data_IF_088137823267
#
_entry.id   IF_088137823267
#
_cell.length_a   1.000
_cell.length_b   1.000
_cell.length_c   1.000
_cell.angle_alpha   90.00
_cell.angle_beta   90.00
_cell.angle_gamma   90.00
#
_symmetry.space_group_name_H-M   'P 1'
#
loop_
_entity.id
_entity.type
_entity.pdbx_description
1 polymer ?
#
# COMPACT_ATOMS: atom_id res chain seq x y z
N UNK A 1 -17.93 -1.12 -13.99
CA UNK A 1 -18.40 -1.67 -12.63
C UNK A 1 -18.26 -2.69 -11.89
N UNK A 2 -18.84 -4.15 -11.85
CA UNK A 2 -18.72 -5.54 -11.25
C UNK A 2 -17.37 -5.41 -11.60
N UNK A 3 -16.33 -5.75 -12.61
CA UNK A 3 -15.51 -6.29 -12.74
C UNK A 3 -14.25 -5.53 -12.45
N UNK A 4 -14.42 -4.05 -12.45
CA UNK A 4 -13.28 -2.92 -12.08
C UNK A 4 -13.55 -3.22 -10.29
N UNK A 5 -14.38 -3.23 -9.63
CA UNK A 5 -14.17 -3.49 -8.12
C UNK A 5 -13.62 -4.95 -7.96
N UNK A 6 -13.50 -5.92 -8.60
CA UNK A 6 -13.19 -7.01 -8.64
C UNK A 6 -11.67 -7.37 -8.87
N UNK A 7 -11.34 -6.46 -9.80
CA UNK A 7 -9.98 -6.02 -9.97
C UNK A 7 -9.09 -5.28 -9.48
N UNK A 8 -9.48 -4.46 -8.26
CA UNK A 8 -9.73 -3.48 -7.34
C UNK A 8 -8.98 -4.44 -5.92
N UNK A 9 -9.97 -5.26 -5.72
CA UNK A 9 -9.71 -6.33 -4.46
C UNK A 9 -9.27 -7.25 -4.41
N UNK A 10 -8.46 -7.61 -5.91
CA UNK A 10 -7.48 -8.52 -6.56
C UNK A 10 -6.23 -8.34 -5.89
N UNK A 11 -5.98 -6.83 -6.70
CA UNK A 11 -4.96 -6.11 -6.23
C UNK A 11 -4.75 -6.08 -5.17
N UNK A 12 -5.53 -5.42 -3.93
CA UNK A 12 -4.93 -5.11 -2.30
C UNK A 12 -5.06 -6.51 -1.96
N UNK A 13 -5.79 -7.90 -2.40
CA UNK A 13 -5.99 -9.14 -1.40
C UNK A 13 -4.51 -9.64 -1.68
N UNK A 14 -3.57 -9.73 -3.59
CA UNK A 14 -2.68 -10.19 -3.83
C UNK A 14 -1.43 -9.60 -3.21
N UNK A 15 -1.36 -7.93 -2.69
CA UNK A 15 -0.37 -7.25 -2.54
C UNK A 15 -0.35 -7.92 -0.99
N UNK A 16 -1.54 -8.29 -0.01
CA UNK A 16 -1.34 -8.75 1.12
C UNK A 16 -0.85 -9.98 1.55
N UNK A 17 -1.45 -10.99 0.78
CA UNK A 17 -0.78 -12.13 0.22
C UNK A 17 0.63 -12.42 0.50
N UNK A 18 1.42 -11.69 -0.46
CA UNK A 18 2.23 -11.41 -1.05
C UNK A 18 3.07 -11.01 0.27
N UNK A 19 2.85 -9.93 1.17
CA UNK A 19 3.48 -9.41 2.46
C UNK A 19 3.49 -10.94 3.45
N UNK A 20 2.20 -11.49 3.35
CA UNK A 20 2.11 -12.57 4.01
C UNK A 20 3.07 -14.40 3.64
N UNK A 21 3.10 -14.01 1.87
CA UNK A 21 4.54 -15.26 2.09
C UNK A 21 5.39 -14.77 2.15
N UNK A 22 6.03 -13.14 2.00
CA UNK A 22 7.34 -12.38 2.79
C UNK A 22 7.65 -13.31 4.03
N UNK A 23 6.61 -12.77 5.13
CA UNK A 23 6.54 -13.32 6.44
C UNK A 23 6.88 -14.92 6.70
N UNK A 24 5.95 -15.59 5.88
CA UNK A 24 5.75 -17.21 6.28
C UNK A 24 7.51 -17.87 5.17
N UNK A 25 8.01 -17.09 4.58
CA UNK A 25 9.60 -17.55 3.85
C UNK A 25 10.41 -17.47 4.45
N UNK A 26 10.52 -15.89 5.36
CA UNK A 26 11.67 -15.73 6.43
C UNK A 26 11.93 -16.40 7.56
N UNK A 27 10.26 -16.61 8.19
CA UNK A 27 10.31 -17.47 9.33
C UNK A 27 10.53 -19.26 9.34
N UNK A 28 10.56 -19.32 8.23
CA UNK A 28 11.05 -20.81 7.86
C UNK A 28 12.32 -21.27 7.28
N UNK A 29 13.32 -19.73 7.08
CA UNK A 29 14.54 -19.54 7.05
C UNK A 29 14.79 -19.87 5.62
N UNK A 30 14.13 -20.00 4.69
CA UNK A 30 14.22 -20.13 2.99
C UNK A 30 14.96 -19.08 2.42
N UNK A 31 15.16 -17.57 3.30
CA UNK A 31 15.33 -16.65 3.16
C UNK A 31 16.64 -16.06 3.91
N UNK A 32 17.89 -15.89 3.64
CA UNK A 32 18.58 -14.95 5.01
C UNK A 32 18.35 -13.76 5.19
N UNK A 33 17.49 -13.84 6.22
CA UNK A 33 17.28 -12.48 7.47
C UNK A 33 18.22 -11.78 7.69
N UNK A 34 18.50 -10.08 7.34
CA UNK A 34 19.86 -9.58 8.51
C UNK A 34 20.86 -9.02 7.37
N UNK A 35 20.56 -9.47 6.34
CA UNK A 35 21.69 -9.15 5.17
C UNK A 35 22.16 -7.62 4.94
N UNK A 36 21.12 -6.85 5.49
CA UNK A 36 21.92 -5.22 5.05
C UNK A 36 21.80 -4.85 6.94
N UNK A 37 21.91 -5.70 7.81
CA UNK A 37 21.46 -4.77 9.15
C UNK A 37 23.04 -4.63 9.48
N UNK A 38 23.90 -4.82 8.91
CA UNK A 38 25.50 -4.67 9.54
C UNK A 38 25.56 -2.79 9.23
N UNK A 39 24.94 -2.99 8.11
CA UNK A 39 25.25 -1.19 7.73
C UNK A 39 24.18 0.30 8.69
N UNK A 40 24.36 0.66 9.69
CA UNK A 40 23.61 1.38 10.46
C UNK A 40 23.69 2.77 10.02
N UNK A 41 23.98 2.54 8.95
CA UNK A 41 23.71 4.27 8.58
C UNK A 41 22.74 4.11 7.17
N UNK A 42 22.87 2.76 6.23
CA UNK A 42 21.81 2.69 5.53
C UNK A 42 20.53 1.96 5.50
N UNK A 43 20.35 1.68 7.20
CA UNK A 43 19.15 1.50 8.06
C UNK A 43 18.70 2.78 8.70
N UNK A 44 19.63 3.90 8.90
CA UNK A 44 19.10 5.32 9.23
C UNK A 44 18.06 6.01 8.35
N UNK A 45 18.86 5.97 7.21
CA UNK A 45 18.54 7.02 6.02
C UNK A 45 17.44 5.89 5.11
N UNK A 46 17.21 4.58 4.95
CA UNK A 46 16.26 4.08 5.04
C UNK A 46 14.75 4.05 5.81
N UNK A 47 15.11 4.48 7.16
CA UNK A 47 14.11 4.14 8.01
C UNK A 47 13.36 5.66 7.88
N UNK A 48 13.98 6.58 7.84
CA UNK A 48 13.31 7.87 7.75
C UNK A 48 12.87 7.71 6.66
N UNK A 49 13.22 7.78 4.96
CA UNK A 49 12.57 7.76 4.11
C UNK A 49 11.44 6.92 3.99
N UNK A 50 11.29 5.83 4.42
CA UNK A 50 10.17 4.82 4.43
C UNK A 50 8.68 5.31 5.54
N UNK A 51 9.54 6.04 6.88
CA UNK A 51 8.59 6.69 7.94
C UNK A 51 8.09 8.28 7.08
N UNK A 52 8.71 8.84 6.17
CA UNK A 52 8.42 10.12 5.68
C UNK A 52 7.28 9.79 4.46
N UNK A 53 7.48 9.01 3.71
CA UNK A 53 6.67 8.22 2.92
C UNK A 53 5.42 7.47 2.91
N UNK A 54 5.48 6.74 4.13
CA UNK A 54 4.15 6.20 4.95
C UNK A 54 3.11 7.25 5.62
N UNK A 55 3.58 8.56 6.32
CA UNK A 55 3.05 9.12 7.09
C UNK A 55 2.83 9.98 5.65
N UNK A 56 3.37 10.30 4.73
CA UNK A 56 2.97 11.31 3.52
C UNK A 56 1.30 10.26 2.68
N UNK A 57 1.75 9.37 2.18
CA UNK A 57 1.05 8.49 1.44
C UNK A 57 -0.07 7.88 1.75
N UNK A 58 -0.12 7.49 3.47
CA UNK A 58 -1.38 7.57 3.67
C UNK A 58 -2.60 8.30 4.14
N UNK A 59 -2.43 9.89 4.29
CA UNK A 59 -3.53 11.02 3.68
C UNK A 59 -3.28 11.57 2.39
N UNK A 60 -2.57 11.38 2.04
CA UNK A 60 -2.36 11.26 0.16
C UNK A 60 -3.87 10.23 -0.26
N UNK A 61 -3.72 8.80 0.12
CA UNK A 61 -4.59 7.97 -0.17
C UNK A 61 -5.72 8.19 0.06
N UNK A 62 -5.91 8.82 0.83
CA UNK A 62 -7.31 9.25 1.29
C UNK A 62 -7.66 10.39 0.97
N UNK A 63 -7.03 11.31 0.47
CA UNK A 63 -7.54 12.97 0.12
C UNK A 63 -7.43 12.79 -1.84
N UNK A 64 -6.92 12.07 -2.37
CA UNK A 64 -7.06 11.76 -3.68
C UNK A 64 -8.40 12.16 -4.44
N UNK A 65 -9.50 10.97 -4.02
CA UNK A 65 -10.41 11.25 -4.00
C UNK A 65 -11.42 13.08 -4.47
N UNK A 66 -11.01 13.54 -2.92
CA UNK A 66 -11.17 15.27 -2.76
C UNK A 66 -10.48 16.37 -3.93
N UNK A 67 -9.84 15.65 -4.33
CA UNK A 67 -9.14 16.75 -5.35
C UNK A 67 -10.55 16.87 -6.77
N UNK A 68 -10.38 17.87 -7.54
CA UNK A 68 -11.63 18.64 -8.70
C UNK A 68 -11.01 17.96 -9.81
N UNK A 69 -9.77 18.09 -9.73
CA UNK A 69 -8.99 17.31 -11.37
C UNK A 69 -9.50 15.69 -11.29
N UNK A 70 -9.46 15.18 -10.36
CA UNK A 70 -9.73 13.45 -10.21
C UNK A 70 -11.28 13.31 -10.30
N UNK A 71 -12.03 14.22 -9.71
CA UNK A 71 -13.52 13.82 -9.90
C UNK A 71 -13.77 14.48 -11.14
N UNK A 72 -13.06 15.40 -12.13
CA UNK A 72 -13.93 15.41 -13.53
C UNK A 72 -13.28 14.64 -14.44
N UNK A 73 -11.83 14.26 -14.13
CA UNK A 73 -11.46 13.11 -14.94
C UNK A 73 -12.38 11.55 -14.93
N UNK A 74 -13.07 11.52 -13.75
CA UNK A 74 -13.53 10.50 -13.62
C UNK A 74 -15.23 10.87 -14.41
N UNK A 75 -15.62 11.55 -14.17
CA UNK A 75 -16.66 12.31 -15.02
C UNK A 75 -16.18 12.52 -16.38
N UNK A 76 -15.25 12.54 -17.07
CA UNK A 76 -15.27 12.68 -18.61
C UNK A 76 -15.01 11.11 -19.08
N UNK A 77 -14.15 10.52 -18.38
CA UNK A 77 -13.61 9.36 -19.23
C UNK A 77 -14.72 7.84 -18.54
N UNK A 78 -15.47 8.14 -17.04
CA UNK A 78 -15.77 7.12 -16.15
C UNK A 78 -15.31 6.05 -16.26
N UNK A 79 -15.87 4.84 -16.36
CA UNK A 79 -15.34 3.80 -15.86
C UNK A 79 -13.31 3.08 -15.75
N UNK A 80 -12.85 3.65 -16.54
CA UNK A 80 -11.30 3.56 -17.25
C UNK A 80 -10.79 4.31 -16.50
N UNK A 81 -11.25 5.82 -16.24
CA UNK A 81 -10.32 6.98 -15.02
C UNK A 81 -10.48 6.39 -13.75
N UNK A 82 -11.92 5.97 -13.44
CA UNK A 82 -12.05 5.05 -11.67
C UNK A 82 -11.04 3.64 -11.34
N UNK A 83 -10.65 2.95 -12.39
CA UNK A 83 -10.25 2.48 -12.28
C UNK A 83 -8.60 2.48 -11.83
N UNK A 84 -7.70 3.75 -13.02
CA UNK A 84 -6.45 3.99 -13.12
C UNK A 84 -6.52 4.67 -11.67
N UNK A 85 -7.30 5.64 -10.83
CA UNK A 85 -7.01 6.10 -9.89
C UNK A 85 -7.41 5.41 -8.59
N UNK A 86 -8.28 4.49 -8.58
CA UNK A 86 -8.43 3.43 -8.35
C UNK A 86 -7.18 2.69 -7.95
N UNK A 87 -6.66 2.26 -8.62
CA UNK A 87 -5.60 1.43 -9.05
C UNK A 87 -4.55 2.51 -7.96
N UNK A 88 -4.41 3.66 -8.84
CA UNK A 88 -3.41 4.70 -8.26
C UNK A 88 -2.99 4.59 -6.17
N UNK A 89 -4.30 4.61 -5.94
CA UNK A 89 -4.76 4.82 -4.58
C UNK A 89 -4.15 3.64 -3.94
N UNK A 90 -4.51 2.67 -4.26
CA UNK A 90 -4.08 1.40 -4.19
C UNK A 90 -2.68 0.92 -3.80
N UNK A 91 -2.16 1.32 -4.29
CA UNK A 91 -0.44 0.83 -5.29
C UNK A 91 0.10 2.34 -4.11
N UNK A 92 -0.77 3.17 -3.89
CA UNK A 92 0.12 4.42 -2.60
C UNK A 92 0.33 3.44 -1.59
N UNK A 93 -0.56 2.86 -0.79
CA UNK A 93 -0.58 2.10 0.40
C UNK A 93 -0.27 1.00 -0.01
N UNK A 94 0.00 0.27 -1.23
CA UNK A 94 0.15 -1.56 -0.86
C UNK A 94 1.96 -1.72 -1.19
N UNK A 95 2.15 -0.49 -2.23
CA UNK A 95 4.05 -0.30 -2.25
C UNK A 95 4.44 -0.25 -1.01
N UNK A 96 4.50 1.08 -0.20
CA UNK A 96 5.37 1.02 0.93
C UNK A 96 4.70 -0.09 2.33
N UNK A 97 3.70 -0.97 1.54
CA UNK A 97 3.40 -2.23 3.13
C UNK A 97 4.26 -2.93 2.73
N UNK A 98 4.46 -3.65 1.46
CA UNK A 98 5.08 -4.93 0.62
C UNK A 98 6.28 -4.34 1.16
N UNK A 99 6.88 -2.72 0.70
CA UNK A 99 8.47 -2.53 0.88
C UNK A 99 8.62 -2.62 2.26
N UNK A 100 8.09 -1.82 3.85
CA UNK A 100 8.07 -1.93 4.28
C UNK A 100 8.33 -3.66 5.42
N UNK A 101 7.46 -4.44 4.82
CA UNK A 101 7.56 -6.01 5.25
C UNK A 101 8.88 -6.46 4.96
N UNK A 102 9.44 -6.38 3.56
CA UNK A 102 10.90 -6.62 2.96
C UNK A 102 11.75 -6.15 3.93
N UNK A 103 11.85 -4.90 4.18
CA UNK A 103 12.85 -4.20 4.88
C UNK A 103 13.02 -4.27 6.46
N UNK A 104 11.85 -4.68 6.77
CA UNK A 104 11.67 -5.28 8.00
C UNK A 104 12.78 -6.52 8.47
N UNK A 105 12.45 -7.52 7.64
CA UNK A 105 13.11 -8.80 7.49
C UNK A 105 15.07 -8.55 7.23
N UNK A 106 14.85 -7.89 6.80
CA UNK A 106 16.49 -7.09 6.05
C UNK A 106 17.15 -6.44 6.85
N UNK A 107 17.07 -5.48 7.41
CA UNK A 107 17.33 -4.96 8.37
C UNK A 107 17.04 -5.24 10.22
N UNK A 108 15.58 -6.24 10.11
CA UNK A 108 15.53 -6.39 11.79
C UNK A 108 15.11 -5.48 12.46
N UNK A 109 15.02 -4.18 11.85
CA UNK A 109 14.25 -3.04 12.76
C UNK A 109 13.02 -2.95 12.93
N UNK A 110 12.52 -3.00 13.84
CA UNK A 110 10.99 -3.29 14.33
C UNK A 110 10.28 -1.85 14.43
N UNK A 111 10.58 -0.90 13.72
CA UNK A 111 9.99 0.18 12.73
C UNK A 111 9.06 -0.44 11.80
N UNK A 112 9.91 -0.88 10.74
CA UNK A 112 9.61 -1.08 9.77
C UNK A 112 8.11 -2.13 9.94
N UNK A 113 8.38 -3.19 10.54
CA UNK A 113 7.56 -4.07 11.08
C UNK A 113 6.23 -3.53 11.17
N UNK A 114 6.20 -2.26 12.27
CA UNK A 114 5.20 -0.98 12.72
C UNK A 114 4.37 -0.22 11.99
N UNK A 115 5.34 -0.08 10.33
CA UNK A 115 4.92 0.56 9.45
C UNK A 115 4.21 0.13 8.35
N UNK A 116 4.33 -1.27 8.70
CA UNK A 116 4.00 -2.29 7.57
C UNK A 116 2.98 -3.12 8.14
N UNK A 117 2.27 -3.02 9.20
CA UNK A 117 1.21 -2.79 10.22
C UNK A 117 0.30 -1.66 10.11
N UNK A 118 1.00 -0.36 9.85
CA UNK A 118 0.01 0.96 9.93
C UNK A 118 -0.56 0.94 8.41
N UNK A 119 0.63 0.56 7.52
CA UNK A 119 -0.42 0.44 6.15
C UNK A 119 -1.33 -0.62 6.12
N UNK A 120 -1.26 -2.12 6.64
CA UNK A 120 -2.25 -2.77 6.55
C UNK A 120 -3.61 -2.59 7.24
N UNK A 121 -3.50 -1.50 8.35
CA UNK A 121 -4.54 -1.07 8.36
C UNK A 121 -5.25 -0.10 7.77
N UNK A 122 -4.25 0.43 7.08
CA UNK A 122 -4.83 1.82 6.43
C UNK A 122 -5.44 1.20 4.84
N UNK A 123 -5.15 0.12 4.82
CA UNK A 123 -5.64 -0.56 3.37
C UNK A 123 -7.26 -0.97 3.90
N UNK A 124 -7.39 -0.91 5.13
CA UNK A 124 -8.98 -1.49 5.44
C UNK A 124 -9.43 -0.64 5.38
N UNK A 125 -9.03 0.93 5.98
CA UNK A 125 -9.99 2.24 5.49
C UNK A 125 -9.97 2.68 3.97
N UNK A 126 -9.15 2.07 3.40
CA UNK A 126 -9.34 2.25 1.60
C UNK A 126 -9.89 1.30 1.11
N UNK A 127 -10.33 0.21 1.63
CA UNK A 127 -10.94 -1.41 0.85
C UNK A 127 -11.97 -0.86 0.13
N UNK A 128 -11.89 -1.17 -1.61
CA UNK A 128 -13.21 -0.69 -2.87
C UNK A 128 -14.12 -0.95 -2.28
N UNK A 129 -15.25 -0.81 -1.49
CA UNK A 129 -16.68 -1.16 -1.81
C UNK A 129 -17.87 -0.51 -2.45
N UNK A 130 -18.61 -1.27 -2.78
CA UNK A 130 -19.65 -0.76 -3.08
C UNK A 130 -19.87 0.47 -2.83
N UNK A 131 -20.34 0.56 -1.86
CA UNK A 131 -21.00 1.96 -0.93
C UNK A 131 -20.18 3.00 -1.71
N UNK A 132 -19.17 2.92 -1.20
CA UNK A 132 -18.04 3.81 -1.71
C UNK A 132 -18.39 4.51 -2.94
N UNK A 133 -17.60 3.36 -3.99
CA UNK A 133 -18.07 3.77 -5.28
C UNK A 133 -19.46 4.23 -6.00
N UNK A 134 -20.50 3.77 -5.28
CA UNK A 134 -21.57 5.06 -5.64
C UNK A 134 -21.78 6.19 -4.68
N UNK A 135 -21.18 6.67 -4.04
CA UNK A 135 -20.80 7.66 -3.36
C UNK A 135 -20.05 8.63 -3.84
N UNK A 136 -18.87 7.77 -4.56
CA UNK A 136 -17.92 8.88 -5.06
C UNK A 136 -18.52 9.29 -6.75
N UNK A 137 -19.63 8.70 -6.84
CA UNK A 137 -19.82 8.92 -8.42
C UNK A 137 -21.49 9.52 -8.11
N UNK A 138 -21.46 10.49 -7.06
CA UNK A 138 -22.84 11.07 -7.33
C UNK A 138 -22.28 12.41 -7.12
#
# INVERSE_FOLDING_TARGET
MKSVLNILRLEAGLSVLISLCFVVLYENDILLVGQWGADRIADYYWAIFMEVATICLIPLSLRLFKWKHVASAIHSDGDKAMLRWGTLRLAMLCVPMMLNTWLYYQFVNVAFGYMGIIGLLSLAFVYPTRTRYIQEMK
#
